data_IF_863827624859
#
_entry.id   IF_863827624859
#
_cell.length_a   1.000
_cell.length_b   1.000
_cell.length_c   1.000
_cell.angle_alpha   90.00
_cell.angle_beta   90.00
_cell.angle_gamma   90.00
#
_symmetry.space_group_name_H-M   'P 1'
#
loop_
_entity.id
_entity.type
_entity.pdbx_description
1 polymer ?
#
# COMPACT_ATOMS: atom_id res chain seq x y z
N UNK A 1 30.75 3.65 6.12
CA UNK A 1 29.68 3.34 5.31
C UNK A 1 28.71 3.04 5.89
N UNK A 2 27.54 3.69 5.90
CA UNK A 2 26.69 3.81 6.44
C UNK A 2 25.48 2.91 5.73
N UNK A 3 24.84 1.63 6.62
CA UNK A 3 24.43 0.55 6.08
C UNK A 3 22.84 1.36 5.34
N UNK A 4 22.11 1.14 4.12
CA UNK A 4 21.10 1.63 3.85
C UNK A 4 20.07 1.33 4.98
N UNK A 5 19.26 2.05 5.70
CA UNK A 5 18.47 2.08 6.24
C UNK A 5 17.40 1.54 5.27
N UNK A 6 16.98 0.15 5.45
CA UNK A 6 15.53 -0.20 4.58
C UNK A 6 14.85 0.01 6.23
N UNK A 7 13.82 0.86 5.17
CA UNK A 7 12.84 1.31 6.04
C UNK A 7 11.48 -0.03 5.69
N UNK A 8 10.89 -0.25 6.75
CA UNK A 8 10.41 -0.99 7.53
C UNK A 8 8.71 -1.13 6.07
N UNK A 9 8.81 0.54 5.81
CA UNK A 9 7.35 0.39 5.04
C UNK A 9 7.74 0.90 4.01
N UNK A 10 8.84 0.52 3.55
CA UNK A 10 8.75 0.73 1.51
C UNK A 10 8.43 -0.42 0.84
N UNK A 11 8.02 0.07 0.05
CA UNK A 11 7.32 -0.49 -0.80
C UNK A 11 6.04 0.00 -1.35
N UNK A 12 5.25 -0.94 -2.74
CA UNK A 12 3.99 -0.38 -2.95
C UNK A 12 2.53 -0.72 -1.84
N UNK A 13 1.93 0.21 -1.63
CA UNK A 13 0.62 0.03 -0.47
C UNK A 13 -0.59 -0.01 -1.24
N UNK A 14 -1.70 -0.44 -0.90
CA UNK A 14 -3.25 0.25 -1.64
C UNK A 14 -3.96 0.21 -0.50
N UNK A 15 -4.44 1.69 0.05
CA UNK A 15 -6.07 1.58 1.09
C UNK A 15 -6.92 0.21 1.17
N UNK A 16 -6.85 0.05 2.06
CA UNK A 16 -8.01 -1.34 2.58
C UNK A 16 -8.78 -0.41 3.64
N UNK A 17 -8.64 0.21 4.53
CA UNK A 17 -9.70 1.05 5.00
C UNK A 17 -9.09 2.51 5.20
N UNK A 18 -9.73 3.31 5.67
CA UNK A 18 -9.39 4.71 6.25
C UNK A 18 -10.52 4.91 7.33
N UNK A 19 -10.09 5.81 8.33
CA UNK A 19 -10.77 6.24 9.43
C UNK A 19 -10.69 7.95 10.25
N UNK A 20 -11.78 8.38 9.42
CA UNK A 20 -11.55 9.88 9.73
C UNK A 20 -12.74 10.50 10.74
N UNK A 21 -12.69 11.39 11.71
CA UNK A 21 -13.96 12.24 12.71
C UNK A 21 -14.63 10.84 13.51
N UNK A 22 -14.11 9.27 14.02
CA UNK A 22 -14.30 8.27 14.50
C UNK A 22 -15.28 7.71 13.43
N UNK A 23 -15.18 7.65 12.49
CA UNK A 23 -15.73 6.80 11.42
C UNK A 23 -14.71 6.13 10.71
N UNK A 24 -14.94 4.62 10.68
CA UNK A 24 -14.17 3.67 9.35
C UNK A 24 -15.00 3.93 8.48
N UNK A 25 -14.15 4.32 7.25
CA UNK A 25 -14.58 3.50 6.03
C UNK A 25 -13.79 2.30 5.35
N UNK A 26 -14.27 0.87 5.34
CA UNK A 26 -13.49 -0.12 5.18
C UNK A 26 -14.24 -0.55 3.47
N UNK A 27 -12.90 -0.53 2.63
CA UNK A 27 -13.19 -1.14 1.40
C UNK A 27 -11.95 -1.15 0.62
N UNK A 28 -11.21 -2.39 0.27
CA UNK A 28 -10.40 -2.20 -0.80
C UNK A 28 -10.55 -1.41 -2.01
N UNK A 29 -9.46 -0.73 -1.50
CA UNK A 29 -9.30 0.55 -3.07
C UNK A 29 -8.00 0.80 -3.97
N UNK A 30 -7.91 -0.27 -4.70
CA UNK A 30 -6.50 -0.75 -5.63
C UNK A 30 -5.73 0.62 -6.50
N UNK A 31 -7.08 1.70 -6.72
CA UNK A 31 -7.07 2.98 -7.30
C UNK A 31 -6.33 3.65 -6.47
N UNK A 32 -6.26 3.85 -5.15
CA UNK A 32 -5.64 4.82 -4.00
C UNK A 32 -4.17 3.78 -3.30
N UNK A 33 -3.13 4.09 -4.45
CA UNK A 33 -1.92 3.67 -3.81
C UNK A 33 -1.05 4.19 -3.74
N UNK A 34 -0.26 4.10 -2.41
CA UNK A 34 1.11 4.42 -2.07
C UNK A 34 2.04 4.04 -2.23
N UNK A 35 3.49 4.76 -2.77
CA UNK A 35 4.71 4.19 -2.97
C UNK A 35 5.41 4.93 -1.95
N UNK A 36 6.16 4.26 -1.27
CA UNK A 36 6.79 4.23 -0.05
C UNK A 36 8.65 3.95 -0.20
N UNK A 37 9.20 5.16 0.10
CA UNK A 37 10.75 4.62 -0.15
C UNK A 37 11.22 4.59 0.92
N UNK A 38 13.02 4.79 0.85
CA UNK A 38 13.65 5.24 2.63
C UNK A 38 13.08 7.44 2.59
N UNK A 39 13.20 7.85 1.55
CA UNK A 39 13.15 9.46 1.44
C UNK A 39 11.83 9.91 0.45
N UNK A 40 10.85 9.07 0.02
CA UNK A 40 9.82 9.98 -0.34
C UNK A 40 8.24 8.90 0.00
N UNK A 41 7.44 9.40 -0.37
CA UNK A 41 5.73 9.05 -0.52
C UNK A 41 5.57 9.47 -1.60
N UNK A 42 4.78 8.64 -2.82
CA UNK A 42 4.26 9.22 -4.04
C UNK A 42 2.86 8.07 -3.61
N UNK A 43 1.40 9.52 -3.30
CA UNK A 43 0.40 8.89 -3.49
C UNK A 43 -0.47 8.82 -5.05
N UNK A 44 -0.53 7.74 -5.42
CA UNK A 44 -1.62 7.65 -6.71
C UNK A 44 -2.74 7.41 -6.69
N UNK A 45 -3.44 8.14 -7.34
CA UNK A 45 -5.10 7.66 -7.53
C UNK A 45 -5.47 7.25 -8.98
N UNK A 46 -6.01 5.93 -9.35
CA UNK A 46 -6.23 5.91 -10.75
C UNK A 46 -4.80 5.98 -11.59
N UNK A 47 -3.78 5.25 -11.25
CA UNK A 47 -2.17 5.60 -11.75
C UNK A 47 -1.70 7.01 -12.14
N UNK A 48 -2.41 8.24 -11.13
CA UNK A 48 -2.40 9.24 -11.77
C UNK A 48 -1.80 9.96 -10.18
N UNK A 49 -0.29 10.51 -10.40
CA UNK A 49 0.07 11.48 -9.11
C UNK A 49 -0.33 12.07 -8.24
N UNK A 50 -1.32 12.03 -7.10
CA UNK A 50 -2.10 13.22 -6.68
C UNK A 50 -1.48 13.63 -5.31
N UNK A 51 -0.23 13.23 -4.92
CA UNK A 51 0.55 13.60 -4.42
C UNK A 51 1.86 13.26 -3.84
N UNK A 52 2.94 14.18 -3.78
CA UNK A 52 4.18 13.42 -3.50
C UNK A 52 4.66 14.06 -2.22
N UNK A 53 5.35 13.74 -0.98
CA UNK A 53 5.91 13.79 -0.47
C UNK A 53 7.54 13.73 0.20
N UNK A 54 8.32 14.02 0.48
CA UNK A 54 9.80 13.88 1.17
C UNK A 54 9.28 13.54 2.91
N UNK A 55 10.14 12.38 3.14
CA UNK A 55 10.57 11.71 4.49
C UNK A 55 11.21 12.48 5.13
N UNK A 56 11.11 13.36 5.87
CA UNK A 56 12.22 14.52 6.64
C UNK A 56 12.18 13.48 8.02
N UNK A 57 11.46 12.52 8.82
CA UNK A 57 11.86 11.91 9.80
C UNK A 57 10.94 10.74 9.39
N UNK A 58 11.86 9.28 10.30
CA UNK A 58 11.46 8.05 9.78
C UNK A 58 11.90 7.27 10.98
N UNK A 59 11.41 7.30 12.07
CA UNK A 59 12.05 6.28 13.32
C UNK A 59 10.99 5.39 13.78
N UNK A 60 11.67 4.15 13.89
CA UNK A 60 11.42 2.59 14.32
C UNK A 60 11.75 3.25 15.86
N UNK A 61 11.16 2.66 16.34
CA UNK A 61 10.78 3.21 18.00
C UNK A 61 10.53 1.27 18.26
N UNK A 62 11.81 0.97 18.81
CA UNK A 62 12.28 -0.38 19.32
C UNK A 62 11.44 -0.57 20.66
N UNK A 63 10.81 0.07 21.22
CA UNK A 63 10.15 -0.02 22.49
C UNK A 63 8.75 0.16 22.57
N UNK A 64 8.90 1.11 21.59
CA UNK A 64 6.90 1.50 21.12
C UNK A 64 6.57 0.09 20.08
N UNK A 65 4.96 -0.15 20.22
CA UNK A 65 4.21 -0.69 19.06
C UNK A 65 4.35 0.27 17.78
N UNK A 66 5.07 1.03 17.69
CA UNK A 66 4.72 1.80 16.62
C UNK A 66 5.94 3.08 16.19
N UNK A 67 6.36 3.17 15.27
CA UNK A 67 7.26 4.42 14.90
C UNK A 67 6.37 5.55 14.27
N UNK A 68 7.12 6.84 14.46
CA UNK A 68 7.46 7.79 13.77
C UNK A 68 7.42 8.11 12.44
N UNK A 69 6.53 8.72 11.88
CA UNK A 69 6.68 9.49 10.75
C UNK A 69 6.47 10.77 10.28
N UNK A 70 7.42 11.64 9.32
CA UNK A 70 7.12 13.12 9.32
C UNK A 70 7.15 13.28 7.89
N UNK A 71 6.27 13.48 7.38
CA UNK A 71 6.15 13.96 5.36
C UNK A 71 5.97 15.49 5.18
N UNK A 72 6.89 15.79 4.58
CA UNK A 72 6.83 17.45 3.82
C UNK A 72 6.30 17.26 2.38
N UNK A 73 5.07 17.44 1.93
CA UNK A 73 4.19 17.79 1.28
C UNK A 73 4.95 18.69 -0.25
N UNK A 74 5.27 17.84 -1.06
CA UNK A 74 5.91 18.85 -2.53
C UNK A 74 4.82 18.55 -3.51
N UNK A 75 3.76 18.48 -3.83
CA UNK A 75 3.00 18.47 -4.67
C UNK A 75 1.77 17.51 -3.97
N UNK A 76 0.75 18.32 -4.83
CA UNK A 76 -0.99 17.99 -4.70
C UNK A 76 -1.35 19.25 -3.46
N UNK A 77 -3.01 19.12 -3.71
CA UNK A 77 -3.71 20.19 -2.76
C UNK A 77 -3.02 20.46 -1.42
N UNK A 78 -2.33 20.10 -0.68
CA UNK A 78 -1.53 20.23 0.49
C UNK A 78 -0.23 20.18 0.30
N UNK A 79 0.46 21.04 -0.80
CA UNK A 79 1.73 20.92 -1.15
C UNK A 79 2.03 22.27 0.38
N UNK A 80 3.20 22.29 0.62
CA UNK A 80 3.70 23.19 1.57
C UNK A 80 3.34 22.56 2.80
N UNK A 81 2.50 21.60 3.19
CA UNK A 81 2.28 21.41 4.27
C UNK A 81 2.65 20.23 5.16
N UNK A 82 3.12 20.14 6.52
CA UNK A 82 3.61 19.07 6.83
C UNK A 82 2.72 18.05 7.52
N UNK A 83 2.71 17.12 7.37
CA UNK A 83 1.97 15.96 7.97
C UNK A 83 3.00 14.87 8.99
N UNK A 84 2.35 14.59 10.00
CA UNK A 84 2.77 13.97 11.37
C UNK A 84 2.04 12.95 11.38
N UNK A 85 2.93 11.89 11.99
CA UNK A 85 1.68 10.70 12.46
C UNK A 85 3.16 9.07 13.43
N UNK A 86 2.03 8.45 13.49
CA UNK A 86 2.43 7.28 14.15
C UNK A 86 2.27 6.49 12.83
N UNK A 87 3.38 5.50 12.54
CA UNK A 87 2.89 4.00 11.70
C UNK A 87 3.05 2.55 12.42
N UNK A 88 2.58 1.58 12.04
CA UNK A 88 2.68 0.49 12.25
C UNK A 88 3.04 -0.80 11.13
N UNK A 89 3.95 -1.57 11.05
CA UNK A 89 4.18 -2.48 9.74
C UNK A 89 3.99 -3.70 10.87
N UNK A 90 2.95 -5.04 10.26
CA UNK A 90 2.79 -6.18 10.61
C UNK A 90 2.47 -7.17 9.36
N UNK A 91 3.62 -7.55 9.15
CA UNK A 91 3.52 -8.63 7.72
C UNK A 91 3.36 -7.53 6.67
N UNK A 92 1.91 -7.93 5.96
CA UNK A 92 1.82 -7.14 4.51
C UNK A 92 0.97 -6.38 4.90
N UNK A 93 0.38 -5.64 6.12
CA UNK A 93 -0.45 -4.66 6.74
C UNK A 93 0.51 -3.24 6.93
N UNK A 94 0.62 -1.90 6.75
CA UNK A 94 0.74 -0.95 6.78
C UNK A 94 -0.72 0.00 7.43
N UNK A 95 -0.37 0.54 8.91
CA UNK A 95 -1.38 1.16 9.83
C UNK A 95 -0.29 2.54 9.73
N UNK A 96 -0.89 3.87 9.25
CA UNK A 96 -0.55 4.87 9.62
C UNK A 96 -1.58 5.98 10.26
N UNK A 97 -1.55 6.79 11.46
CA UNK A 97 -2.45 7.52 12.11
C UNK A 97 -1.67 8.71 12.36
N UNK A 98 -2.25 10.21 11.51
CA UNK A 98 -1.32 11.15 11.71
C UNK A 98 -2.56 12.43 11.60
N UNK A 99 -1.61 13.86 11.45
CA UNK A 99 -2.93 15.11 10.99
C UNK A 99 -2.13 16.10 10.41
N UNK A 100 -2.23 17.57 10.30
CA UNK A 100 -1.65 17.82 9.22
C UNK A 100 -0.74 18.99 10.79
N UNK A 101 0.35 19.67 10.33
CA UNK A 101 1.04 20.69 11.46
C UNK A 101 0.52 21.61 11.68
N UNK A 102 -0.06 21.62 12.78
CA UNK A 102 -1.26 22.76 12.91
C UNK A 102 -2.46 22.53 13.63
N UNK A 103 -2.97 21.80 13.67
CA UNK A 103 -4.22 21.26 13.81
C UNK A 103 -4.40 20.63 15.09
N UNK A 104 -3.17 19.83 15.50
CA UNK A 104 -2.76 19.13 16.53
C UNK A 104 -1.46 19.74 16.97
N UNK A 105 -1.10 20.04 18.53
CA UNK A 105 0.67 19.97 18.97
C UNK A 105 0.71 18.62 19.33
N UNK A 106 0.44 17.77 19.41
CA UNK A 106 0.43 16.30 20.09
C UNK A 106 0.16 15.50 19.08
N UNK A 107 1.46 14.50 18.65
CA UNK A 107 1.57 13.33 17.90
C UNK A 107 0.31 12.29 18.59
N UNK A 108 -0.23 11.46 17.68
CA UNK A 108 -1.11 10.30 17.71
C UNK A 108 -0.30 9.39 18.71
N UNK A 109 -0.97 8.69 19.24
CA UNK A 109 -0.47 7.87 20.46
C UNK A 109 -1.33 6.34 20.39
N UNK A 110 -1.98 6.20 19.40
CA UNK A 110 -2.78 5.12 19.05
C UNK A 110 -3.30 5.12 18.01
N UNK A 111 -3.92 4.23 17.56
CA UNK A 111 -4.22 3.89 15.77
C UNK A 111 -5.95 4.03 16.18
N UNK A 112 -6.40 5.09 16.25
CA UNK A 112 -7.55 5.20 16.28
C UNK A 112 -7.79 7.28 16.14
N UNK A 113 -9.07 7.36 15.53
CA UNK A 113 -9.79 8.80 15.57
C UNK A 113 -10.67 9.03 16.61
N UNK A 114 -10.82 10.36 16.37
CA UNK A 114 -11.90 10.57 17.14
C UNK A 114 -12.84 11.51 16.37
N UNK A 115 -14.37 11.54 17.08
CA UNK A 115 -15.17 12.66 16.25
C UNK A 115 -14.60 14.31 16.58
N UNK A 116 -14.70 14.63 15.54
CA UNK A 116 -14.17 16.17 15.40
C UNK A 116 -12.83 15.98 15.46
N UNK A 117 -11.86 15.29 15.46
CA UNK A 117 -10.17 14.98 16.02
C UNK A 117 -9.84 15.39 14.86
N UNK A 118 -8.52 16.17 14.61
CA UNK A 118 -7.77 15.98 13.21
C UNK A 118 -7.04 14.74 13.01
N UNK A 119 -7.07 13.52 13.63
CA UNK A 119 -6.46 12.64 12.98
C UNK A 119 -6.87 11.63 12.24
N UNK A 120 -6.13 11.40 11.31
CA UNK A 120 -6.80 10.58 10.26
C UNK A 120 -5.79 9.16 10.14
N UNK A 121 -6.57 8.03 10.72
CA UNK A 121 -6.05 6.87 10.40
C UNK A 121 -6.11 5.80 9.05
N UNK A 122 -5.69 5.19 7.92
CA UNK A 122 -5.10 4.43 7.25
C UNK A 122 -4.45 3.34 7.77
N UNK A 123 -5.34 2.73 7.12
CA UNK A 123 -4.77 1.01 7.08
C UNK A 123 -4.85 0.36 5.15
N UNK A 124 -3.43 -0.07 4.78
CA UNK A 124 -2.99 -0.44 3.92
C UNK A 124 -2.34 -1.81 3.84
N UNK A 125 -2.66 -2.49 2.42
CA UNK A 125 -2.32 -3.81 2.18
C UNK A 125 -0.90 -3.80 1.39
N UNK A 126 0.17 -3.87 1.54
CA UNK A 126 1.16 -4.51 0.78
C UNK A 126 0.60 -4.90 -0.86
N UNK A 127 1.09 -4.44 -1.93
CA UNK A 127 1.04 -4.48 -3.15
C UNK A 127 2.03 -5.98 -3.15
N UNK A 128 1.38 -7.06 -3.28
CA UNK A 128 1.72 -7.85 -3.84
C UNK A 128 1.73 -8.29 -5.16
N UNK A 129 2.64 -8.00 -5.83
CA UNK A 129 2.60 -8.57 -7.20
C UNK A 129 2.79 -10.07 -7.22
N UNK A 130 1.55 -11.00 -7.69
CA UNK A 130 1.63 -12.67 -7.21
C UNK A 130 2.56 -13.27 -7.96
N UNK A 131 3.65 -12.99 -8.05
CA UNK A 131 5.04 -13.70 -8.52
C UNK A 131 6.05 -14.00 -7.75
N UNK A 132 6.17 -13.05 -6.42
CA UNK A 132 7.47 -13.20 -5.83
C UNK A 132 7.08 -14.40 -4.44
N UNK A 133 6.57 -14.53 -3.63
CA UNK A 133 6.68 -15.52 -2.64
C UNK A 133 5.62 -17.00 -3.20
N UNK A 134 4.86 -16.97 -4.22
CA UNK A 134 4.45 -18.42 -4.86
C UNK A 134 6.33 -19.30 -5.23
N UNK A 135 7.26 -18.75 -5.46
CA UNK A 135 8.51 -19.23 -5.69
C UNK A 135 9.51 -19.66 -4.35
N UNK A 136 9.00 -19.16 -3.40
CA UNK A 136 9.71 -19.46 -1.74
C UNK A 136 8.72 -20.80 -1.39
N UNK A 137 7.38 -20.43 -1.81
CA UNK A 137 6.62 -21.46 -0.96
C UNK A 137 6.61 -23.00 -2.13
N UNK A 138 7.08 -22.56 -3.07
CA UNK A 138 7.15 -24.11 -3.80
C UNK A 138 8.63 -24.51 -3.74
N UNK A 139 9.56 -24.07 -3.61
CA UNK A 139 10.87 -24.53 -3.44
C UNK A 139 10.92 -25.30 -2.43
N UNK A 140 10.70 -25.49 -1.16
CA UNK A 140 10.48 -26.60 0.21
C UNK A 140 10.22 -27.31 -0.38
N UNK A 141 9.24 -27.97 -1.16
CA UNK A 141 8.30 -28.87 -1.43
C UNK A 141 9.05 -29.90 -2.62
N UNK A 142 9.97 -29.71 -3.35
CA UNK A 142 10.73 -30.54 -4.36
C UNK A 142 12.11 -30.49 -3.92
N UNK A 143 12.64 -31.58 -2.88
CA UNK A 143 13.60 -31.95 -2.50
C UNK A 143 13.47 -33.17 -1.83
N UNK A 144 12.57 -34.15 -2.69
CA UNK A 144 12.68 -35.50 -1.80
C UNK A 144 11.59 -36.15 -3.00
N UNK A 145 12.88 -37.60 -3.84
CA UNK A 145 12.03 -38.13 -5.06
C UNK A 145 12.15 -38.19 -6.09
N UNK A 146 13.40 -38.80 -7.18
CA UNK A 146 13.65 -40.19 -6.33
C UNK A 146 13.24 -40.48 -8.13
N UNK A 147 14.00 -40.94 -8.98
CA UNK A 147 13.21 -42.21 -10.05
C UNK A 147 12.79 -42.39 -11.01
N UNK A 148 12.91 -42.00 -12.58
CA UNK A 148 12.80 -42.60 -13.74
C UNK A 148 11.37 -42.74 -14.30
N UNK A 149 11.05 -42.18 -15.02
CA UNK A 149 10.39 -43.29 -16.25
C UNK A 149 10.45 -42.67 -17.50
N UNK A 150 11.21 -43.48 -18.37
CA UNK A 150 10.94 -43.93 -19.94
C UNK A 150 10.37 -44.20 -21.14
N UNK A 151 9.98 -43.37 -21.78
CA UNK A 151 8.32 -43.82 -22.73
C UNK A 151 7.89 -42.52 -23.75
N UNK A 152 8.32 -42.21 -24.69
CA UNK A 152 7.79 -40.99 -25.42
C UNK A 152 6.82 -41.87 -26.09
N UNK A 153 5.26 -42.21 -26.89
CA UNK A 153 5.08 -41.17 -27.88
C UNK A 153 4.20 -39.57 -28.04
N UNK A 154 4.79 -38.73 -29.03
CA UNK A 154 3.48 -37.76 -29.11
C UNK A 154 2.45 -38.48 -30.78
N UNK A 155 1.15 -37.67 -31.48
CA UNK A 155 0.75 -36.37 -31.15
C UNK A 155 -0.96 -36.69 -31.47
N UNK A 156 -1.53 -35.72 -31.23
CA UNK A 156 -2.36 -35.64 -32.35
C UNK A 156 -2.85 -33.92 -31.76
N UNK A 157 -3.01 -33.28 -32.39
CA UNK A 157 -3.72 -32.00 -33.08
C UNK A 157 -5.21 -31.55 -33.25
N UNK A 158 -5.64 -30.98 -32.44
CA UNK A 158 -7.00 -30.56 -32.56
C UNK A 158 -6.83 -29.11 -32.20
N UNK A 159 -7.51 -28.19 -33.42
CA UNK A 159 -8.40 -26.98 -33.81
C UNK A 159 -9.51 -27.11 -34.27
N UNK A 160 -10.60 -26.61 -34.14
CA UNK A 160 -10.74 -25.13 -34.20
C UNK A 160 -11.39 -24.35 -33.36
N UNK A 161 -11.75 -22.85 -33.20
CA UNK A 161 -12.38 -21.76 -33.27
C UNK A 161 -13.72 -21.50 -32.25
N UNK A 162 -13.83 -20.87 -31.87
CA UNK A 162 -15.33 -20.03 -31.62
C UNK A 162 -15.00 -18.74 -30.80
N UNK A 163 -15.25 -17.72 -31.70
CA UNK A 163 -15.31 -15.97 -31.36
C UNK A 163 -16.89 -15.81 -30.57
N UNK A 164 -16.27 -14.50 -29.44
CA UNK A 164 -17.53 -14.18 -28.45
C UNK A 164 -17.08 -12.68 -29.23
N UNK A 165 -18.04 -12.08 -29.32
CA UNK A 165 -18.02 -10.96 -29.57
C UNK A 165 -19.13 -10.36 -28.89
N UNK A 166 -19.03 -9.08 -28.28
CA UNK A 166 -20.10 -8.09 -27.48
C UNK A 166 -18.82 -7.34 -26.82
N UNK A 167 -19.38 -5.73 -27.12
CA UNK A 167 -20.25 -4.76 -26.71
C UNK A 167 -20.48 -4.08 -25.76
N UNK A 168 -19.75 -2.80 -25.52
CA UNK A 168 -20.32 -1.79 -25.16
C UNK A 168 -21.03 -1.60 -23.49
N UNK A 169 -20.47 -1.09 -22.73
CA UNK A 169 -20.70 0.41 -22.03
C UNK A 169 -20.17 1.03 -21.31
N UNK A 170 -19.94 1.61 -21.31
CA UNK A 170 -20.20 3.33 -20.69
C UNK A 170 -20.76 3.10 -19.12
N UNK A 171 -19.28 4.09 -18.51
CA UNK A 171 -19.05 4.20 -17.15
C UNK A 171 -18.74 5.71 -16.88
N UNK A 172 -20.11 6.60 -16.98
CA UNK A 172 -20.23 7.74 -16.65
C UNK A 172 -20.39 8.04 -15.30
N UNK A 173 -18.98 8.87 -14.82
CA UNK A 173 -19.60 9.34 -13.94
C UNK A 173 -18.67 9.33 -12.47
N UNK A 174 -17.79 9.97 -11.60
CA UNK A 174 -18.06 10.87 -10.23
C UNK A 174 -16.36 10.64 -9.76
N UNK A 175 -16.53 12.71 -9.91
CA UNK A 175 -15.70 13.42 -9.49
C UNK A 175 -15.93 14.63 -8.51
N UNK A 176 -16.42 14.01 -7.27
CA UNK A 176 -16.97 14.71 -5.98
C UNK A 176 -15.39 15.19 -5.63
N UNK A 177 -15.57 16.48 -4.87
CA UNK A 177 -14.35 17.37 -4.88
C UNK A 177 -13.90 16.85 -3.38
N UNK A 178 -12.66 16.89 -3.34
CA UNK A 178 -11.60 17.24 -2.28
C UNK A 178 -11.36 18.87 -1.66
N UNK A 179 -12.16 19.02 -0.80
CA UNK A 179 -12.13 19.99 0.09
C UNK A 179 -10.78 19.90 1.02
#
# INVERSE_FOLDING_TARGET
MSSPRRSIASGRWYSVSTESDGKQQSGANKADVHIITADEVVALLDGTIVSKATITRLERDLGNVFGRITLEMNTGSNRGKTWVAIYHVSGTTLRWCGHWLGESNTLPTRFATTAGGPDFLRTMERWSDGARDALSSSSSRRAAGGSRWCGRPRPRRFTPQTAFRSSRDSFLGYAQGWR
#
